data_IF_198343572824
#
_entry.id   IF_198343572824
#
_cell.length_a   1.000
_cell.length_b   1.000
_cell.length_c   1.000
_cell.angle_alpha   90.00
_cell.angle_beta   90.00
_cell.angle_gamma   90.00
#
_symmetry.space_group_name_H-M   'P 1'
#
loop_
_entity.id
_entity.type
_entity.pdbx_description
1 polymer ?
#
# COMPACT_ATOMS: atom_id res chain seq x y z
N UNK A 1 -81.17 -33.79 -12.69
CA UNK A 1 -80.82 -32.49 -13.80
C UNK A 1 -79.57 -31.64 -13.90
N UNK A 2 -78.70 -32.10 -14.48
CA UNK A 2 -77.47 -31.29 -14.16
C UNK A 2 -76.52 -31.12 -13.43
N UNK A 3 -75.44 -31.75 -13.51
CA UNK A 3 -74.00 -31.93 -13.97
C UNK A 3 -73.40 -30.78 -13.73
N UNK A 4 -72.11 -30.79 -13.50
CA UNK A 4 -70.92 -30.00 -13.18
C UNK A 4 -70.26 -30.66 -11.99
N UNK A 5 -68.63 -30.68 -11.86
CA UNK A 5 -67.44 -31.00 -12.80
C UNK A 5 -66.22 -31.12 -11.55
N UNK A 6 -65.71 -31.77 -11.96
CA UNK A 6 -64.25 -32.12 -11.39
C UNK A 6 -63.55 -31.16 -12.32
N UNK A 7 -62.69 -30.28 -11.20
CA UNK A 7 -61.40 -29.65 -11.21
C UNK A 7 -60.43 -29.82 -10.53
N UNK A 8 -59.21 -30.79 -11.05
CA UNK A 8 -58.04 -31.07 -10.30
C UNK A 8 -57.21 -30.22 -10.56
N UNK A 9 -57.27 -29.17 -9.60
CA UNK A 9 -55.98 -28.21 -10.04
C UNK A 9 -54.77 -28.69 -9.29
N UNK A 10 -53.79 -28.88 -10.79
CA UNK A 10 -52.60 -29.67 -10.28
C UNK A 10 -51.85 -28.23 -10.32
N UNK A 11 -50.93 -28.04 -9.43
CA UNK A 11 -50.37 -27.23 -8.55
C UNK A 11 -48.47 -27.78 -9.74
N UNK A 12 -48.42 -27.48 -10.75
CA UNK A 12 -47.30 -27.38 -11.12
C UNK A 12 -46.13 -26.37 -10.32
N UNK A 13 -45.25 -26.91 -9.50
CA UNK A 13 -43.84 -26.19 -8.88
C UNK A 13 -43.49 -25.86 -10.09
N UNK A 14 -43.02 -24.41 -10.37
CA UNK A 14 -42.29 -24.45 -11.13
C UNK A 14 -41.32 -23.95 -10.25
N UNK A 15 -40.17 -24.83 -9.92
CA UNK A 15 -39.48 -24.62 -9.67
C UNK A 15 -38.06 -23.57 -9.95
N UNK A 16 -38.22 -21.96 -9.32
CA UNK A 16 -37.20 -20.99 -9.78
C UNK A 16 -36.06 -21.47 -9.38
N UNK A 17 -35.04 -22.33 -10.12
CA UNK A 17 -33.65 -22.73 -10.21
C UNK A 17 -33.05 -21.55 -10.43
N UNK A 18 -32.94 -20.51 -9.41
CA UNK A 18 -32.13 -19.79 -9.66
C UNK A 18 -30.50 -20.24 -9.87
N UNK A 19 -30.26 -20.01 -11.66
CA UNK A 19 -29.13 -20.70 -11.83
C UNK A 19 -28.14 -19.02 -11.27
N UNK A 20 -27.56 -19.61 -10.44
CA UNK A 20 -25.75 -19.26 -10.38
C UNK A 20 -25.19 -19.28 -11.39
N UNK A 21 -25.26 -17.87 -11.86
CA UNK A 21 -24.79 -17.69 -13.06
C UNK A 21 -23.36 -17.28 -12.89
N UNK A 22 -22.11 -18.65 -13.29
CA UNK A 22 -20.96 -18.16 -12.95
C UNK A 22 -20.54 -16.67 -13.85
N UNK A 23 -19.95 -15.98 -12.26
CA UNK A 23 -19.73 -14.63 -12.81
C UNK A 23 -18.17 -14.25 -12.91
N UNK A 24 -17.44 -13.75 -14.34
CA UNK A 24 -16.89 -13.19 -14.51
C UNK A 24 -16.76 -11.84 -14.29
N UNK A 25 -15.42 -11.55 -13.51
CA UNK A 25 -14.93 -10.22 -13.24
C UNK A 25 -14.03 -9.75 -14.27
N UNK A 26 -13.64 -8.18 -14.78
CA UNK A 26 -12.80 -7.96 -15.50
C UNK A 26 -11.96 -6.76 -15.09
N UNK A 27 -10.85 -6.62 -14.87
CA UNK A 27 -10.28 -5.65 -13.72
C UNK A 27 -9.33 -4.77 -14.70
N UNK A 28 -9.59 -3.42 -14.83
CA UNK A 28 -8.33 -2.70 -15.77
C UNK A 28 -7.55 -1.95 -14.79
N UNK A 29 -5.89 -3.03 -14.81
CA UNK A 29 -4.84 -2.37 -13.89
C UNK A 29 -4.23 -1.34 -13.80
N UNK A 30 -3.87 -0.33 -13.47
CA UNK A 30 -2.78 0.70 -13.82
C UNK A 30 -1.40 0.14 -13.98
N UNK A 31 -0.71 -0.98 -12.75
CA UNK A 31 0.02 -1.16 -12.67
C UNK A 31 -0.26 -2.94 -12.60
N UNK A 32 0.40 -3.58 -13.56
CA UNK A 32 0.71 -5.17 -13.62
C UNK A 32 1.83 -5.44 -12.23
N UNK A 33 1.44 -6.41 -11.68
CA UNK A 33 2.67 -6.92 -10.49
C UNK A 33 4.12 -7.51 -11.48
N UNK A 34 4.90 -7.11 -10.79
CA UNK A 34 6.24 -7.67 -11.36
C UNK A 34 7.00 -9.47 -11.76
N UNK A 35 6.30 -9.92 -10.33
CA UNK A 35 5.93 -11.29 -10.20
C UNK A 35 4.77 -11.70 -9.49
N UNK A 36 4.35 -13.31 -10.20
CA UNK A 36 3.33 -13.70 -8.92
C UNK A 36 3.88 -14.63 -7.87
N UNK A 37 5.09 -14.70 -7.67
CA UNK A 37 6.10 -14.54 -6.57
C UNK A 37 5.79 -13.95 -5.64
N UNK A 38 4.98 -14.20 -4.26
CA UNK A 38 4.80 -13.13 -3.34
C UNK A 38 5.80 -12.75 -2.62
N UNK A 39 7.38 -13.57 -2.62
CA UNK A 39 8.55 -12.75 -1.99
C UNK A 39 9.23 -12.20 -2.84
N UNK A 40 9.17 -12.38 -4.21
CA UNK A 40 10.02 -11.24 -4.91
C UNK A 40 10.24 -9.88 -4.96
N UNK A 41 9.14 -9.13 -4.87
CA UNK A 41 9.16 -7.58 -4.57
C UNK A 41 7.94 -7.22 -4.03
N UNK A 42 8.79 -6.91 -2.76
CA UNK A 42 7.68 -5.31 -1.48
C UNK A 42 7.59 -4.76 -2.37
N UNK A 43 6.33 -4.95 -3.10
CA UNK A 43 5.59 -3.46 -3.45
C UNK A 43 4.20 -3.36 -3.64
N UNK A 44 3.36 -2.76 -3.40
CA UNK A 44 2.00 -2.30 -3.03
C UNK A 44 1.59 -3.23 -4.42
N UNK A 45 1.32 -3.25 -5.75
CA UNK A 45 0.55 -3.80 -6.56
C UNK A 45 1.36 -5.54 -6.70
N UNK A 46 2.41 -5.79 -6.58
CA UNK A 46 2.86 -6.79 -5.79
C UNK A 46 1.92 -7.62 -4.55
N UNK A 47 2.06 -6.72 -3.81
CA UNK A 47 1.50 -7.77 -2.45
C UNK A 47 0.15 -7.06 -2.46
N UNK A 48 -0.78 -6.27 -3.62
CA UNK A 48 -2.14 -6.57 -3.05
C UNK A 48 -2.01 -7.56 -3.48
N UNK A 49 -2.06 -7.63 -5.35
CA UNK A 49 -2.24 -8.95 -6.17
C UNK A 49 -2.16 -10.63 -5.24
N UNK A 50 -1.22 -10.96 -4.53
CA UNK A 50 -0.72 -11.47 -3.97
C UNK A 50 -1.76 -11.97 -2.55
N UNK A 51 -2.59 -11.16 -2.11
CA UNK A 51 -3.83 -11.42 -1.29
C UNK A 51 -4.58 -12.47 -2.11
N UNK A 52 -5.27 -11.88 -3.36
CA UNK A 52 -5.50 -13.47 -3.64
C UNK A 52 -5.33 -14.78 -4.03
N UNK A 53 -4.25 -14.34 -4.13
CA UNK A 53 -3.49 -15.93 -4.11
C UNK A 53 -3.20 -16.99 -2.91
N UNK A 54 -2.16 -16.34 -2.08
CA UNK A 54 -1.85 -16.36 -0.77
C UNK A 54 -2.24 -15.82 0.67
N UNK A 55 -2.57 -16.61 1.48
CA UNK A 55 -3.04 -16.18 2.93
C UNK A 55 -1.68 -16.00 3.58
N UNK A 56 -2.03 -15.00 4.54
CA UNK A 56 -0.88 -14.63 5.41
C UNK A 56 -1.06 -15.18 7.18
N UNK A 57 0.04 -15.26 8.31
CA UNK A 57 -0.59 -15.13 9.52
C UNK A 57 -1.34 -14.70 9.97
N UNK A 58 -1.99 -13.19 9.76
CA UNK A 58 -2.21 -12.22 10.08
C UNK A 58 -3.29 -11.42 9.10
N UNK A 59 -4.54 -11.71 8.84
CA UNK A 59 -5.24 -10.89 7.97
C UNK A 59 -4.95 -8.87 8.60
N UNK A 60 -5.38 -8.41 7.45
CA UNK A 60 -5.48 -6.74 7.80
C UNK A 60 -6.57 -6.23 6.64
N UNK A 61 -7.75 -5.47 7.49
CA UNK A 61 -8.45 -4.49 6.13
C UNK A 61 -7.90 -3.50 6.02
N UNK A 62 -9.36 -3.02 5.20
CA UNK A 62 -9.22 -1.41 4.67
C UNK A 62 -8.28 -0.36 5.62
N UNK A 63 -8.66 -0.53 6.91
CA UNK A 63 -8.33 0.34 7.85
C UNK A 63 -7.35 -0.09 8.69
N UNK A 64 -6.75 -1.24 8.02
CA UNK A 64 -4.95 -1.91 8.85
C UNK A 64 -5.76 -2.65 9.80
N UNK A 65 -6.86 -2.44 10.09
CA UNK A 65 -7.17 -3.63 11.52
C UNK A 65 -6.76 -5.13 11.46
N UNK A 66 -6.42 -5.39 12.62
CA UNK A 66 -6.21 -7.22 12.20
C UNK A 66 -7.01 -7.98 12.20
N UNK A 67 -7.32 -9.20 11.51
CA UNK A 67 -8.21 -9.83 11.88
C UNK A 67 -7.64 -11.42 11.62
N UNK A 68 -8.07 -12.69 12.09
CA UNK A 68 -7.37 -13.63 12.28
C UNK A 68 -7.88 -14.02 10.79
N UNK A 69 -6.16 -14.36 10.21
CA UNK A 69 -6.16 -15.21 8.31
C UNK A 69 -6.13 -17.15 8.69
N UNK A 70 -4.92 -16.80 8.55
CA UNK A 70 -3.98 -18.46 8.59
C UNK A 70 -4.01 -18.75 10.18
N UNK A 71 -3.57 -17.83 11.12
CA UNK A 71 -3.42 -17.42 12.46
C UNK A 71 -4.63 -17.22 13.16
N UNK A 72 -5.51 -18.47 14.06
CA UNK A 72 -7.10 -17.88 14.45
C UNK A 72 -6.64 -16.99 15.38
N UNK A 73 -5.39 -17.03 16.20
CA UNK A 73 -5.10 -15.98 17.59
C UNK A 73 -3.51 -15.98 17.55
N UNK A 74 -3.37 -14.76 18.53
CA UNK A 74 -1.77 -14.84 18.38
C UNK A 74 -1.71 -13.87 19.71
N UNK A 75 -0.62 -13.88 20.98
CA UNK A 75 -0.52 -13.68 21.71
C UNK A 75 0.99 -13.56 22.51
N UNK A 76 1.75 -12.65 23.27
CA UNK A 76 2.95 -12.85 23.98
C UNK A 76 2.45 -14.13 24.84
N UNK A 77 3.35 -14.93 25.21
CA UNK A 77 3.54 -15.97 26.49
C UNK A 77 4.55 -15.43 26.81
N UNK A 78 5.84 -14.82 26.61
CA UNK A 78 6.92 -13.73 27.33
C UNK A 78 7.01 -12.94 26.91
N UNK A 79 7.71 -12.03 27.39
CA UNK A 79 7.99 -10.44 27.06
C UNK A 79 9.39 -10.72 25.61
N UNK A 80 9.15 -11.41 24.88
CA UNK A 80 10.23 -11.81 24.16
C UNK A 80 9.71 -12.97 22.92
N UNK A 81 8.69 -13.47 23.01
CA UNK A 81 7.67 -14.90 22.59
C UNK A 81 6.64 -14.59 22.16
N UNK A 82 6.16 -14.45 20.93
CA UNK A 82 4.74 -13.99 20.29
C UNK A 82 4.31 -15.83 19.95
N UNK A 83 3.38 -16.46 20.64
CA UNK A 83 2.51 -17.64 20.09
C UNK A 83 1.52 -17.32 18.77
N UNK A 84 1.34 -18.12 17.89
CA UNK A 84 0.49 -18.66 17.02
C UNK A 84 -0.19 -19.51 16.37
N UNK A 85 -1.78 -19.46 17.24
CA UNK A 85 -2.27 -20.91 16.67
C UNK A 85 -2.31 -20.72 15.18
N UNK A 86 -2.34 -21.94 14.42
CA UNK A 86 -2.82 -21.93 12.81
C UNK A 86 -4.24 -22.42 13.05
N UNK A 87 -5.06 -21.86 11.64
CA UNK A 87 -6.05 -22.67 11.60
C UNK A 87 -6.06 -24.10 11.40
N UNK A 88 -6.74 -24.67 11.87
CA UNK A 88 -6.96 -26.68 10.77
C UNK A 88 -7.84 -26.38 9.94
N UNK A 89 -7.50 -27.27 8.97
CA UNK A 89 -8.52 -28.14 8.15
C UNK A 89 -8.11 -27.24 6.79
N UNK A 90 -7.35 -25.90 6.82
CA UNK A 90 -6.75 -24.98 5.52
C UNK A 90 -6.12 -26.37 4.62
N UNK A 91 -6.75 -26.44 3.19
CA UNK A 91 -6.09 -26.44 2.35
C UNK A 91 -5.42 -25.64 1.28
N UNK A 92 -4.04 -26.39 0.66
CA UNK A 92 -3.77 -25.69 -0.40
C UNK A 92 -4.39 -26.06 -1.63
N UNK A 93 -4.23 -25.28 -2.75
CA UNK A 93 -4.84 -25.06 -3.92
C UNK A 93 -4.94 -25.99 -4.82
N UNK A 94 -3.65 -26.88 -4.06
CA UNK A 94 -4.14 -28.50 -4.97
C UNK A 94 -4.08 -29.71 -3.99
N UNK A 95 -4.63 -29.08 -2.87
CA UNK A 95 -5.60 -30.19 -1.85
C UNK A 95 -4.54 -30.66 -0.91
N UNK A 96 -3.55 -30.46 -0.82
CA UNK A 96 -2.18 -31.05 0.37
C UNK A 96 -3.21 -29.92 1.89
N UNK A 97 -2.48 -30.17 3.09
CA UNK A 97 -2.89 -29.94 4.08
C UNK A 97 -1.96 -28.90 4.12
N UNK A 98 -2.41 -27.54 5.23
CA UNK A 98 -1.55 -26.53 5.44
C UNK A 98 -1.17 -27.01 7.13
N UNK A 99 0.34 -26.45 7.57
CA UNK A 99 0.61 -26.69 8.49
C UNK A 99 1.99 -25.50 9.02
N UNK A 100 2.19 -25.65 10.42
CA UNK A 100 3.33 -25.02 11.02
C UNK A 100 4.51 -24.98 9.69
N UNK A 101 4.62 -26.26 9.15
CA UNK A 101 6.31 -26.36 8.31
C UNK A 101 6.25 -25.61 7.38
N UNK A 102 4.97 -24.77 6.68
CA UNK A 102 4.89 -24.19 5.83
C UNK A 102 4.80 -22.94 5.99
N UNK A 103 4.63 -22.61 7.51
CA UNK A 103 5.40 -21.50 8.14
C UNK A 103 6.73 -21.08 8.11
N UNK A 104 7.36 -22.09 8.66
CA UNK A 104 9.11 -22.61 8.75
C UNK A 104 9.45 -22.09 7.74
N UNK A 105 8.83 -22.90 6.61
CA UNK A 105 9.95 -23.11 5.05
C UNK A 105 9.55 -21.55 4.62
N UNK A 106 8.39 -20.76 4.85
CA UNK A 106 8.04 -19.80 4.17
C UNK A 106 9.43 -18.57 4.57
N UNK A 107 9.43 -18.36 6.40
CA UNK A 107 10.02 -17.20 6.68
C UNK A 107 11.93 -17.64 5.73
N UNK A 108 12.11 -18.94 5.80
CA UNK A 108 13.52 -19.15 5.68
C UNK A 108 13.22 -18.51 4.20
N UNK A 109 12.67 -19.22 2.90
CA UNK A 109 12.45 -18.42 1.54
C UNK A 109 12.76 -17.63 1.39
N UNK A 110 11.68 -16.73 2.44
CA UNK A 110 11.38 -15.39 1.80
C UNK A 110 12.51 -13.94 2.05
N UNK A 111 13.21 -14.33 2.86
CA UNK A 111 14.83 -13.74 3.59
C UNK A 111 15.25 -13.98 2.07
N UNK A 112 15.41 -14.52 1.65
CA UNK A 112 16.37 -15.33 0.41
C UNK A 112 16.26 -15.53 -1.15
N UNK A 113 15.27 -14.82 -1.69
CA UNK A 113 14.63 -14.37 -3.27
C UNK A 113 15.52 -14.50 -4.03
N UNK A 114 16.68 -14.95 -4.24
CA UNK A 114 16.85 -14.28 -5.37
C UNK A 114 17.15 -13.07 -6.03
N UNK A 115 17.90 -11.77 -6.50
CA UNK A 115 17.57 -10.85 -7.22
C UNK A 115 16.65 -10.14 -7.09
N UNK A 116 15.47 -10.09 -5.23
CA UNK A 116 14.13 -9.44 -5.34
C UNK A 116 14.95 -7.84 -5.50
N UNK A 117 13.92 -6.91 -5.83
CA UNK A 117 14.20 -5.56 -6.06
C UNK A 117 13.87 -4.98 -4.93
N UNK A 118 12.94 -5.54 -3.73
CA UNK A 118 12.72 -4.93 -2.41
C UNK A 118 11.81 -6.17 -1.56
N UNK A 119 13.27 -6.69 -0.41
CA UNK A 119 12.82 -7.87 0.10
C UNK A 119 12.01 -7.56 1.10
N UNK A 120 11.38 -8.67 1.72
CA UNK A 120 10.54 -8.72 2.75
C UNK A 120 11.59 -9.09 3.92
N UNK A 121 12.59 -9.02 4.08
CA UNK A 121 14.19 -9.38 5.42
C UNK A 121 13.73 -8.01 6.24
N UNK A 122 13.39 -7.11 6.19
CA UNK A 122 12.83 -6.25 7.14
C UNK A 122 11.61 -6.48 8.41
N UNK A 123 10.98 -7.83 7.91
CA UNK A 123 9.83 -7.96 8.57
C UNK A 123 10.09 -9.57 9.36
N UNK A 124 11.09 -9.92 9.03
CA UNK A 124 11.61 -11.01 9.18
C UNK A 124 13.10 -11.46 9.77
N UNK A 125 14.26 -10.45 10.05
CA UNK A 125 15.09 -10.02 10.41
C UNK A 125 15.06 -9.88 11.93
N UNK A 126 16.26 -10.76 12.18
CA UNK A 126 16.17 -10.86 14.28
C UNK A 126 15.07 -11.15 14.63
N UNK A 127 13.99 -11.75 13.86
CA UNK A 127 12.87 -12.87 14.78
C UNK A 127 13.65 -14.62 14.68
N UNK A 128 13.22 -15.79 15.63
CA UNK A 128 13.40 -16.52 15.49
C UNK A 128 11.58 -17.68 15.45
N UNK A 129 11.73 -18.11 14.20
CA UNK A 129 10.47 -19.13 14.62
C UNK A 129 10.70 -20.29 14.89
N UNK A 130 9.73 -21.35 15.03
CA UNK A 130 9.79 -22.21 15.91
C UNK A 130 8.74 -23.15 15.81
N UNK A 131 8.70 -24.36 15.67
CA UNK A 131 7.30 -25.20 15.29
C UNK A 131 7.06 -25.67 16.75
N UNK A 132 6.50 -25.48 17.77
CA UNK A 132 5.33 -25.98 18.81
C UNK A 132 5.09 -27.62 18.46
N UNK A 133 4.35 -27.29 17.26
CA UNK A 133 3.44 -28.82 16.58
C UNK A 133 2.64 -27.93 15.67
N UNK A 134 2.04 -28.96 15.02
CA UNK A 134 1.83 -28.61 13.47
C UNK A 134 0.29 -27.67 13.54
N UNK A 135 0.15 -26.98 14.28
CA UNK A 135 -0.88 -25.56 14.70
C UNK A 135 -0.74 -24.88 15.59
N UNK A 136 1.03 -24.86 15.95
CA UNK A 136 1.48 -24.23 17.02
C UNK A 136 2.96 -23.10 16.23
N UNK A 137 3.15 -22.02 16.03
CA UNK A 137 3.93 -21.55 15.85
C UNK A 137 4.34 -20.05 16.66
N UNK A 138 6.06 -20.52 17.53
CA UNK A 138 6.45 -19.31 18.02
C UNK A 138 7.31 -18.90 17.65
N UNK A 139 7.25 -17.47 17.79
CA UNK A 139 7.96 -16.24 17.32
C UNK A 139 8.59 -15.36 18.29
N UNK A 140 10.22 -15.50 18.16
CA UNK A 140 11.01 -15.24 19.29
C UNK A 140 11.62 -13.67 19.01
N UNK A 141 12.04 -12.42 19.35
CA UNK A 141 13.02 -11.65 19.60
C UNK A 141 13.84 -11.44 20.39
N UNK A 142 15.00 -10.66 20.27
CA UNK A 142 16.03 -10.40 21.22
C UNK A 142 15.12 -9.66 22.56
N UNK A 143 14.10 -8.87 22.07
CA UNK A 143 13.64 -7.63 22.98
C UNK A 143 12.51 -7.69 22.38
N UNK A 144 11.38 -7.57 23.76
CA UNK A 144 10.06 -7.23 23.50
C UNK A 144 9.62 -6.20 21.83
N UNK A 145 8.87 -6.71 21.09
CA UNK A 145 8.75 -6.28 19.86
C UNK A 145 6.43 -6.32 19.96
N UNK A 146 6.36 -5.52 20.21
CA UNK A 146 4.67 -5.33 20.35
C UNK A 146 3.96 -5.50 18.30
N UNK A 147 5.34 -4.57 17.58
CA UNK A 147 4.72 -5.06 16.08
C UNK A 147 4.78 -6.21 15.65
N UNK A 148 4.43 -7.56 16.40
CA UNK A 148 5.02 -8.84 15.79
C UNK A 148 3.58 -9.10 14.69
N UNK A 149 2.29 -9.33 15.22
CA UNK A 149 1.32 -9.14 14.72
C UNK A 149 1.14 -8.17 13.05
N UNK A 150 1.84 -7.21 13.26
CA UNK A 150 1.86 -6.15 12.27
C UNK A 150 2.82 -6.67 11.04
N UNK A 151 3.66 -7.64 11.33
CA UNK A 151 4.64 -8.11 10.16
C UNK A 151 4.10 -9.35 9.92
N UNK A 152 3.71 -9.97 10.48
CA UNK A 152 2.99 -10.99 9.72
C UNK A 152 1.32 -10.80 9.15
N UNK A 153 1.20 -9.33 8.96
CA UNK A 153 0.29 -9.27 7.63
C UNK A 153 1.10 -8.89 6.43
N UNK A 154 2.63 -8.81 6.33
CA UNK A 154 3.05 -8.62 5.31
C UNK A 154 3.72 -9.70 4.40
N UNK A 155 3.99 -10.85 5.51
CA UNK A 155 4.50 -11.77 4.45
C UNK A 155 3.57 -13.06 4.32
N UNK A 156 3.24 -13.49 2.92
CA UNK A 156 2.40 -14.47 2.55
C UNK A 156 2.98 -15.88 2.53
N UNK A 157 2.08 -16.78 3.18
CA UNK A 157 2.57 -17.93 3.48
C UNK A 157 2.62 -19.17 2.21
N UNK A 158 3.78 -19.91 2.05
CA UNK A 158 3.88 -20.35 0.50
C UNK A 158 3.64 -21.92 0.82
N UNK A 159 2.93 -23.09 -0.01
CA UNK A 159 3.39 -24.52 0.36
C UNK A 159 4.43 -24.75 0.23
N UNK A 160 5.32 -25.16 1.39
CA UNK A 160 6.62 -26.03 1.46
C UNK A 160 6.73 -27.33 0.32
N UNK A 161 5.79 -27.73 0.01
CA UNK A 161 5.94 -28.94 -1.26
C UNK A 161 6.28 -28.30 -2.62
N UNK A 162 5.29 -27.47 -2.77
CA UNK A 162 5.20 -26.75 -3.83
C UNK A 162 6.83 -25.42 -4.31
N UNK A 163 6.93 -24.83 -2.99
CA UNK A 163 8.06 -23.83 -3.08
C UNK A 163 9.37 -24.34 -2.90
N UNK A 164 9.99 -26.01 -2.59
CA UNK A 164 11.15 -26.50 -2.02
C UNK A 164 11.28 -26.80 -3.55
N UNK A 165 12.87 -25.70 -3.82
CA UNK A 165 13.52 -25.88 -4.97
C UNK A 165 12.84 -25.25 -6.36
N UNK A 166 11.80 -24.06 -5.75
CA UNK A 166 11.39 -23.51 -6.81
C UNK A 166 12.05 -22.30 -7.04
N UNK A 167 11.87 -22.07 -8.36
CA UNK A 167 12.48 -20.26 -8.64
C UNK A 167 11.55 -19.72 -8.62
N UNK A 168 11.69 -18.37 -8.63
CA UNK A 168 10.79 -17.08 -9.30
C UNK A 168 9.92 -17.27 -10.81
N UNK A 169 10.45 -17.90 -11.29
CA UNK A 169 10.45 -18.38 -12.79
C UNK A 169 9.01 -19.13 -12.55
N UNK A 170 8.99 -20.66 -11.67
CA UNK A 170 8.16 -21.18 -11.45
C UNK A 170 7.23 -21.18 -10.79
N UNK A 171 7.11 -19.96 -9.76
CA UNK A 171 5.62 -19.12 -9.42
C UNK A 171 4.85 -17.88 -10.81
N UNK A 172 5.49 -17.55 -11.31
CA UNK A 172 5.08 -16.49 -12.25
C UNK A 172 4.55 -17.90 -13.60
N UNK A 173 5.15 -18.71 -13.85
CA UNK A 173 4.28 -19.90 -14.75
C UNK A 173 3.40 -20.57 -13.68
N UNK A 174 2.77 -20.50 -13.18
CA UNK A 174 2.15 -20.85 -12.11
C UNK A 174 2.41 -22.34 -11.53
N UNK A 175 3.40 -22.93 -11.68
CA UNK A 175 4.01 -24.44 -11.22
C UNK A 175 3.84 -24.21 -9.68
N UNK A 176 4.20 -23.03 -8.91
CA UNK A 176 5.00 -22.98 -7.67
C UNK A 176 3.82 -22.29 -6.95
N UNK A 177 2.92 -21.33 -7.60
CA UNK A 177 1.73 -20.49 -7.14
C UNK A 177 0.61 -21.22 -6.72
N UNK A 178 0.78 -21.98 -6.18
CA UNK A 178 0.08 -22.75 -4.66
C UNK A 178 -0.45 -22.35 -3.43
N UNK A 179 -1.09 -21.93 -4.05
CA UNK A 179 -2.16 -20.72 -2.45
C UNK A 179 -2.94 -21.19 -1.51
N UNK A 180 -3.41 -20.63 -0.47
CA UNK A 180 -4.58 -20.84 0.40
C UNK A 180 -5.50 -19.75 0.00
N UNK A 181 -5.31 -18.85 -0.50
CA UNK A 181 -6.25 -17.46 -0.68
C UNK A 181 -7.90 -17.82 -1.71
N UNK A 182 -8.47 -17.25 -1.91
CA UNK A 182 -9.78 -17.69 -2.37
C UNK A 182 -9.67 -17.28 -3.82
N UNK A 183 -8.42 -16.84 -4.50
CA UNK A 183 -8.79 -17.19 -6.08
C UNK A 183 -7.18 -18.49 -6.32
N UNK A 184 -7.48 -19.16 -7.27
CA UNK A 184 -6.33 -19.78 -8.09
C UNK A 184 -5.76 -19.43 -8.79
N UNK A 185 -4.18 -19.29 -8.90
CA UNK A 185 -3.70 -18.75 -10.33
C UNK A 185 -4.23 -19.54 -11.34
N UNK A 186 -4.38 -19.23 -12.96
CA UNK A 186 -4.75 -19.80 -13.77
C UNK A 186 -3.39 -19.86 -14.97
N UNK A 187 -3.34 -18.16 -15.40
CA UNK A 187 -2.08 -17.64 -16.27
C UNK A 187 -1.72 -16.42 -16.05
N UNK A 188 -0.59 -16.08 -17.00
CA UNK A 188 -0.10 -15.04 -17.00
C UNK A 188 0.66 -14.98 -18.20
N UNK A 189 0.25 -13.62 -18.72
CA UNK A 189 0.61 -12.98 -20.18
C UNK A 189 0.93 -12.08 -20.12
N UNK A 190 2.51 -11.54 -19.77
CA UNK A 190 2.83 -10.24 -19.49
C UNK A 190 1.99 -9.55 -20.59
N UNK A 191 2.19 -8.02 -19.58
CA UNK A 191 1.33 -6.98 -20.65
C UNK A 191 -0.06 -7.34 -21.43
N UNK A 192 -0.87 -8.37 -20.74
CA UNK A 192 -1.91 -8.51 -21.62
C UNK A 192 -3.01 -9.02 -20.79
N UNK A 193 -2.91 -10.06 -20.11
CA UNK A 193 -3.78 -10.63 -18.51
C UNK A 193 -2.90 -11.23 -17.93
N UNK A 194 -3.32 -11.01 -16.82
CA UNK A 194 -3.75 -12.38 -15.61
C UNK A 194 -4.89 -13.06 -15.30
N UNK A 195 -4.53 -13.72 -15.31
CA UNK A 195 -6.57 -14.70 -15.19
C UNK A 195 -6.42 -15.71 -14.07
N UNK A 196 -7.07 -15.60 -12.99
CA UNK A 196 -7.85 -16.29 -11.61
C UNK A 196 -8.64 -16.86 -11.73
N UNK A 197 -9.28 -18.10 -10.96
CA UNK A 197 -10.17 -18.73 -11.03
C UNK A 197 -10.45 -18.96 -9.17
N UNK A 198 -11.88 -19.03 -9.54
CA UNK A 198 -12.29 -19.52 -7.61
C UNK A 198 -11.89 -20.41 -6.97
N UNK A 199 -11.45 -20.35 -5.86
CA UNK A 199 -10.90 -21.48 -4.92
C UNK A 199 -12.19 -21.97 -4.05
N UNK A 200 -12.58 -22.90 -4.52
CA UNK A 200 -14.07 -23.37 -3.78
C UNK A 200 -13.97 -24.43 -2.93
N UNK A 201 -12.70 -24.24 -2.42
CA UNK A 201 -11.78 -24.82 -1.03
C UNK A 201 -11.37 -23.88 0.24
N UNK A 202 -12.14 -22.80 -0.44
CA UNK A 202 -11.25 -21.78 0.43
C UNK A 202 -11.99 -21.76 1.60
N UNK A 203 -11.13 -21.89 2.85
CA UNK A 203 -11.28 -22.19 4.41
C UNK A 203 -12.69 -20.77 4.90
N UNK A 204 -12.22 -19.90 4.02
CA UNK A 204 -13.12 -18.14 4.25
C UNK A 204 -14.55 -17.84 3.52
N UNK A 205 -14.76 -16.93 3.32
CA UNK A 205 -16.18 -16.61 3.04
C UNK A 205 -15.92 -16.83 1.07
N UNK A 206 -16.05 -17.80 0.79
CA UNK A 206 -16.49 -18.11 -0.83
C UNK A 206 -16.82 -16.62 -1.59
N UNK A 207 -15.65 -16.43 -3.06
CA UNK A 207 -15.39 -15.06 -3.82
C UNK A 207 -16.45 -15.51 -4.40
N UNK A 208 -17.23 -14.18 -4.76
CA UNK A 208 -18.43 -13.80 -5.39
C UNK A 208 -18.35 -14.33 -7.23
N UNK A 209 -16.92 -14.31 -7.68
CA UNK A 209 -16.30 -14.10 -9.05
C UNK A 209 -16.03 -15.45 -9.04
N UNK A 210 -15.93 -16.31 -10.18
CA UNK A 210 -16.11 -17.88 -10.64
C UNK A 210 -14.64 -17.79 -11.26
N UNK A 211 -14.39 -16.34 -11.88
CA UNK A 211 -13.24 -15.83 -13.04
C UNK A 211 -13.01 -14.63 -12.33
N UNK A 212 -11.87 -14.10 -12.46
CA UNK A 212 -11.21 -12.80 -12.20
C UNK A 212 -10.01 -12.73 -13.39
N UNK A 213 -10.19 -11.88 -14.29
CA UNK A 213 -9.15 -11.30 -15.27
C UNK A 213 -8.59 -10.06 -15.33
N UNK A 214 -7.70 -10.23 -14.98
CA UNK A 214 -6.43 -8.42 -14.78
C UNK A 214 -5.85 -8.23 -15.80
N UNK A 215 -6.11 -7.11 -16.29
CA UNK A 215 -5.77 -6.01 -18.09
C UNK A 215 -4.55 -5.29 -17.68
N UNK A 216 -4.05 -4.82 -17.66
CA UNK A 216 -2.52 -4.24 -17.35
C UNK A 216 -3.15 -2.98 -18.50
N UNK A 217 -3.42 -1.83 -17.73
CA UNK A 217 -3.67 -0.41 -18.94
C UNK A 217 -3.39 0.80 -17.92
N UNK A 218 -2.20 0.72 -18.49
CA UNK A 218 -1.23 1.99 -18.11
C UNK A 218 -1.73 3.35 -18.24
N UNK A 219 -2.71 3.39 -18.93
CA UNK A 219 -3.24 4.68 -19.50
C UNK A 219 -4.50 5.36 -18.49
N UNK A 220 -4.27 6.27 -17.80
CA UNK A 220 -5.62 6.67 -16.93
C UNK A 220 -7.08 6.57 -17.92
N UNK A 221 -6.49 7.75 -19.30
CA UNK A 221 -8.08 7.77 -20.17
C UNK A 221 -8.35 6.53 -20.92
N UNK A 222 -7.73 5.97 -20.64
CA UNK A 222 -7.91 4.23 -21.48
C UNK A 222 -8.38 3.39 -21.05
N UNK A 223 -7.80 3.31 -19.47
CA UNK A 223 -9.01 2.45 -18.46
C UNK A 223 -9.84 3.14 -17.98
N UNK A 224 -10.56 4.40 -18.29
CA UNK A 224 -11.70 5.07 -18.46
C UNK A 224 -12.17 4.66 -19.53
N UNK A 225 -12.00 4.69 -20.97
CA UNK A 225 -12.98 4.57 -22.29
C UNK A 225 -12.84 2.77 -21.57
N UNK A 226 -11.68 1.89 -21.31
CA UNK A 226 -12.64 0.53 -21.18
C UNK A 226 -13.63 0.39 -20.20
N UNK A 227 -13.66 0.82 -19.61
CA UNK A 227 -14.86 1.12 -18.30
C UNK A 227 -15.61 0.90 -18.98
N UNK A 228 -15.82 2.52 -19.74
CA UNK A 228 -16.88 3.23 -20.26
C UNK A 228 -17.68 2.39 -21.37
N UNK A 229 -16.79 1.71 -21.87
CA UNK A 229 -17.54 0.86 -23.38
C UNK A 229 -17.48 -0.96 -22.42
N UNK A 230 -17.38 -0.86 -21.37
CA UNK A 230 -17.50 -2.59 -20.94
C UNK A 230 -16.61 -3.60 -21.40
N UNK A 231 -15.37 -2.47 -21.40
CA UNK A 231 -14.33 -4.14 -22.02
C UNK A 231 -13.63 -4.89 -20.82
N UNK A 232 -14.18 -3.91 -19.55
CA UNK A 232 -13.77 -3.81 -17.90
C UNK A 232 -14.74 -3.60 -17.53
N UNK A 233 -14.93 -4.44 -16.12
CA UNK A 233 -16.05 -3.97 -15.69
C UNK A 233 -15.88 -3.46 -13.63
N UNK A 234 -14.44 -2.74 -13.66
CA UNK A 234 -13.84 -2.57 -12.37
C UNK A 234 -12.32 -1.72 -12.86
N UNK A 235 -12.16 -0.58 -12.70
CA UNK A 235 -10.80 0.08 -12.66
C UNK A 235 -9.95 0.24 -11.44
N UNK A 236 -9.18 -0.13 -11.28
CA UNK A 236 -7.86 0.76 -10.48
C UNK A 236 -7.46 2.68 -10.76
N UNK A 237 -6.90 3.04 -9.67
CA UNK A 237 -6.23 4.07 -9.89
C UNK A 237 -6.71 5.28 -10.85
N UNK A 238 -8.47 5.46 -10.77
CA UNK A 238 -9.15 6.61 -11.28
C UNK A 238 -8.21 7.89 -11.19
N UNK A 239 -8.12 8.76 -12.45
CA UNK A 239 -7.27 10.08 -12.27
C UNK A 239 -8.01 10.92 -11.97
N UNK A 240 -7.18 11.59 -11.15
CA UNK A 240 -8.19 13.15 -10.14
C UNK A 240 -9.10 14.26 -10.75
N UNK A 241 -8.72 14.49 -12.01
CA UNK A 241 -9.07 15.06 -12.79
C UNK A 241 -10.49 14.76 -13.44
N UNK A 242 -10.54 13.30 -13.81
CA UNK A 242 -11.95 12.84 -14.00
C UNK A 242 -12.39 12.62 -13.23
N UNK A 243 -12.43 12.05 -11.88
CA UNK A 243 -13.27 11.80 -10.65
C UNK A 243 -14.94 12.92 -10.61
N UNK A 244 -14.30 13.96 -10.36
CA UNK A 244 -15.75 15.29 -10.41
C UNK A 244 -16.98 14.82 -11.98
N UNK A 245 -15.96 14.26 -13.21
CA UNK A 245 -17.08 13.98 -14.17
C UNK A 245 -17.66 12.44 -14.01
N UNK A 246 -16.92 12.03 -13.39
CA UNK A 246 -17.79 10.22 -13.30
C UNK A 246 -18.39 9.95 -12.39
N UNK A 247 -18.29 11.12 -11.62
CA UNK A 247 -19.06 11.53 -10.32
C UNK A 247 -20.28 11.58 -10.21
N UNK A 248 -20.90 12.26 -11.50
CA UNK A 248 -21.90 12.53 -12.54
C UNK A 248 -22.70 11.55 -13.16
N UNK A 249 -21.94 10.76 -13.58
CA UNK A 249 -22.45 9.66 -14.88
C UNK A 249 -22.49 8.91 -13.88
N UNK A 250 -23.79 8.10 -14.26
CA UNK A 250 -24.88 7.13 -13.32
C UNK A 250 -24.71 5.57 -14.12
N UNK A 251 -23.41 5.81 -15.13
CA UNK A 251 -23.08 4.48 -15.73
C UNK A 251 -22.22 3.20 -14.55
N UNK A 252 -21.23 3.93 -13.89
CA UNK A 252 -20.37 3.88 -13.06
C UNK A 252 -20.62 4.31 -11.52
N UNK A 253 -19.80 3.59 -10.76
CA UNK A 253 -19.57 3.97 -9.44
C UNK A 253 -18.34 4.48 -9.08
N UNK A 254 -18.29 4.96 -8.08
CA UNK A 254 -16.80 5.35 -7.90
C UNK A 254 -16.79 5.40 -5.90
N UNK A 255 -15.46 4.50 -6.34
CA UNK A 255 -15.42 3.89 -4.85
C UNK A 255 -14.30 4.74 -4.08
N UNK A 256 -13.78 5.09 -3.22
CA UNK A 256 -12.52 5.79 -2.52
C UNK A 256 -12.34 5.90 -1.04
N UNK A 257 -11.29 5.77 -0.93
CA UNK A 257 -11.22 5.75 0.82
C UNK A 257 -9.54 6.35 1.26
N UNK A 258 -9.49 6.43 2.52
CA UNK A 258 -8.15 7.36 2.40
C UNK A 258 -7.25 6.01 2.51
N UNK A 259 -6.20 6.46 1.93
CA UNK A 259 -4.79 5.67 1.76
C UNK A 259 -3.91 5.69 3.01
N UNK A 260 -3.20 4.42 3.23
CA UNK A 260 -2.16 4.68 4.26
C UNK A 260 -0.89 5.22 3.46
N UNK A 261 -1.13 5.77 2.92
CA UNK A 261 0.05 6.90 2.24
C UNK A 261 0.12 8.00 2.87
N UNK A 262 1.42 8.60 3.57
CA UNK A 262 0.93 10.04 3.66
C UNK A 262 2.33 10.86 3.04
N UNK A 263 2.15 11.42 2.34
CA UNK A 263 2.93 12.57 1.53
C UNK A 263 3.77 13.63 2.50
N UNK A 264 5.08 14.02 2.87
CA UNK A 264 5.09 14.34 4.00
C UNK A 264 6.93 14.88 3.55
N UNK A 265 7.46 15.85 4.77
CA UNK A 265 8.62 17.13 4.27
C UNK A 265 9.43 16.09 5.62
N UNK A 266 11.02 15.38 4.82
CA UNK A 266 12.06 15.35 5.73
C UNK A 266 13.09 16.74 5.33
N UNK A 267 13.09 16.87 7.04
CA UNK A 267 14.23 18.20 7.19
C UNK A 267 15.74 17.50 7.55
N UNK A 268 16.80 18.15 7.21
CA UNK A 268 18.40 18.04 8.04
C UNK A 268 17.92 19.05 8.92
N UNK A 269 18.03 17.99 10.15
CA UNK A 269 17.77 18.77 11.40
C UNK A 269 19.01 18.52 11.94
N UNK A 270 20.41 18.15 11.54
CA UNK A 270 21.91 17.42 12.12
C UNK A 270 22.85 17.82 11.61
N UNK A 271 22.87 18.50 9.88
CA UNK A 271 24.31 19.04 9.85
C UNK A 271 24.20 20.78 10.19
N UNK A 272 25.48 20.77 10.90
CA UNK A 272 25.23 22.56 11.50
C UNK A 272 25.53 23.46 9.56
N UNK A 273 26.39 22.54 9.04
CA UNK A 273 26.71 23.29 7.24
C UNK A 273 26.04 22.12 6.49
N UNK A 274 24.45 22.39 6.52
CA UNK A 274 23.08 21.68 5.62
C UNK A 274 23.35 22.56 3.77
N UNK A 275 23.46 21.03 3.17
CA UNK A 275 23.24 21.11 1.59
C UNK A 275 22.12 22.25 0.88
N UNK A 276 22.20 22.76 -0.24
CA UNK A 276 21.74 23.61 -1.05
C UNK A 276 20.50 24.39 0.11
N UNK A 277 20.98 24.88 1.00
CA UNK A 277 20.74 26.16 1.69
C UNK A 277 21.52 27.11 2.36
N UNK A 278 21.23 28.10 1.51
CA UNK A 278 22.24 29.23 1.67
C UNK A 278 21.61 30.85 2.76
N UNK A 279 22.84 31.41 2.35
CA UNK A 279 22.09 32.99 3.09
C UNK A 279 21.43 33.78 1.73
N UNK A 280 20.78 34.63 1.79
CA UNK A 280 20.01 35.13 0.16
C UNK A 280 21.36 35.78 -0.77
N UNK A 281 22.53 36.02 0.19
CA UNK A 281 23.20 36.80 -0.84
C UNK A 281 24.05 35.89 -1.46
N UNK A 282 23.76 34.43 -0.88
CA UNK A 282 24.36 33.16 -1.60
C UNK A 282 25.81 32.44 -0.70
N UNK A 283 25.63 33.34 0.40
CA UNK A 283 26.89 32.78 1.43
C UNK A 283 26.35 31.39 2.27
N UNK A 284 27.31 30.78 3.15
CA UNK A 284 27.25 30.29 4.16
C UNK A 284 26.28 30.48 4.91
N UNK A 285 25.44 29.78 6.02
CA UNK A 285 24.38 30.48 7.01
C UNK A 285 24.59 29.16 7.80
N UNK A 286 23.99 29.05 8.86
CA UNK A 286 24.16 27.80 10.30
C UNK A 286 22.55 27.64 9.91
N UNK A 287 22.83 26.53 9.15
CA UNK A 287 21.07 25.38 9.32
C UNK A 287 20.10 26.02 9.74
N UNK A 288 19.25 26.49 9.32
CA UNK A 288 18.30 27.00 9.85
C UNK A 288 17.52 26.29 10.33
N UNK A 289 17.28 24.20 9.56
CA UNK A 289 16.23 23.70 10.22
C UNK A 289 16.41 22.96 11.09
N UNK A 290 17.79 23.48 12.05
CA UNK A 290 18.20 22.40 13.14
C UNK A 290 17.13 23.15 14.19
N UNK A 291 16.60 24.85 14.08
CA UNK A 291 15.46 25.55 15.12
C UNK A 291 14.04 25.01 14.74
N UNK A 292 13.37 24.64 15.69
CA UNK A 292 12.24 23.94 15.68
C UNK A 292 11.53 25.07 15.35
N UNK A 293 11.59 26.60 15.81
CA UNK A 293 10.92 27.44 15.63
C UNK A 293 10.74 27.98 13.76
N UNK A 294 11.58 27.28 13.42
CA UNK A 294 11.59 27.33 11.72
C UNK A 294 10.86 26.15 11.31
N UNK A 295 11.08 25.28 11.90
CA UNK A 295 10.18 23.89 11.61
C UNK A 295 8.70 24.49 11.48
N UNK A 296 8.22 25.07 12.84
CA UNK A 296 7.17 24.94 12.84
C UNK A 296 6.77 26.43 12.00
N UNK A 297 7.49 27.01 11.65
CA UNK A 297 7.19 28.56 10.67
C UNK A 297 6.87 27.90 9.57
N UNK A 298 7.53 26.76 8.46
CA UNK A 298 7.35 25.92 7.40
C UNK A 298 6.34 25.45 7.64
N UNK A 299 5.86 24.48 8.31
CA UNK A 299 4.55 23.47 8.91
C UNK A 299 3.22 24.87 8.60
N UNK A 300 3.80 25.81 9.43
CA UNK A 300 2.55 27.37 9.21
C UNK A 300 2.10 28.04 7.75
N UNK A 301 3.17 27.66 6.82
CA UNK A 301 3.46 28.51 5.78
C UNK A 301 2.56 27.72 4.63
N UNK A 302 2.38 26.01 5.00
CA UNK A 302 2.16 24.98 4.16
C UNK A 302 0.64 25.61 3.83
N UNK A 303 -0.30 25.94 3.03
CA UNK A 303 -1.87 25.91 2.79
C UNK A 303 -1.96 24.30 2.53
N UNK A 304 -2.52 23.80 3.31
CA UNK A 304 -2.67 22.40 3.26
C UNK A 304 -4.36 21.75 2.12
N UNK A 305 -4.99 22.76 2.75
CA UNK A 305 -6.30 23.25 1.84
C UNK A 305 -5.96 23.63 0.17
N UNK A 306 -5.26 24.38 0.02
CA UNK A 306 -5.04 24.70 -0.88
C UNK A 306 -4.34 23.57 -1.89
N UNK A 307 -3.69 22.52 -1.47
CA UNK A 307 -2.88 21.59 -2.10
C UNK A 307 -3.97 20.82 -2.77
N UNK A 308 -5.34 20.32 -1.52
CA UNK A 308 -6.15 19.40 -1.58
C UNK A 308 -7.01 19.75 -2.47
N UNK A 309 -7.62 21.29 -2.47
CA UNK A 309 -8.65 21.08 -3.75
C UNK A 309 -7.99 21.89 -4.79
N UNK A 310 -6.81 22.43 -5.15
CA UNK A 310 -6.16 22.85 -6.30
C UNK A 310 -5.09 21.90 -7.12
N UNK A 311 -4.39 21.37 -6.50
CA UNK A 311 -3.23 19.97 -6.74
C UNK A 311 -3.98 18.94 -6.87
N UNK A 312 -4.55 18.26 -5.79
CA UNK A 312 -5.08 17.03 -5.41
C UNK A 312 -6.44 16.64 -6.35
N UNK A 313 -7.45 17.80 -6.60
CA UNK A 313 -8.90 17.72 -6.90
C UNK A 313 -9.61 17.26 -5.86
N UNK A 314 -9.48 17.58 -4.98
CA UNK A 314 -10.49 16.96 -3.60
C UNK A 314 -10.13 16.01 -3.00
N UNK A 315 -9.05 15.35 -3.93
CA UNK A 315 -8.84 13.55 -3.79
C UNK A 315 -7.75 13.58 -2.88
N UNK A 316 -7.64 14.00 -1.59
CA UNK A 316 -6.57 13.57 -0.57
C UNK A 316 -6.81 14.35 0.69
N UNK A 317 -6.55 13.94 1.96
CA UNK A 317 -6.72 13.79 2.95
C UNK A 317 -5.39 14.94 3.40
N UNK A 318 -5.77 15.80 4.30
CA UNK A 318 -4.45 16.76 4.93
C UNK A 318 -4.38 15.78 6.36
N UNK A 319 -2.84 15.59 5.99
CA UNK A 319 -2.38 15.07 6.95
C UNK A 319 -2.02 15.89 8.54
N UNK A 320 -2.67 15.40 9.84
CA UNK A 320 -1.58 15.76 10.84
C UNK A 320 -1.12 14.58 12.14
N UNK A 321 -0.93 13.81 11.05
CA UNK A 321 -0.12 13.13 12.28
C UNK A 321 0.32 11.82 10.53
N UNK A 322 1.16 10.45 11.04
CA UNK A 322 1.72 9.59 9.65
C UNK A 322 0.62 8.64 9.21
N UNK A 323 -0.37 8.21 9.81
CA UNK A 323 -1.69 7.86 9.64
C UNK A 323 -2.88 8.82 9.59
N UNK A 324 -3.84 7.78 8.48
CA UNK A 324 -4.81 8.72 8.45
C UNK A 324 -5.77 8.39 9.78
N UNK A 325 -7.07 8.71 9.38
CA UNK A 325 -7.96 8.60 10.52
C UNK A 325 -8.77 7.88 10.36
N UNK A 326 -9.25 6.63 11.49
CA UNK A 326 -9.51 5.68 11.38
C UNK A 326 -8.69 4.28 11.34
N UNK A 327 -7.45 4.56 11.26
CA UNK A 327 -6.59 3.32 11.04
C UNK A 327 -5.98 3.43 12.60
N UNK A 328 -5.46 2.07 12.83
CA UNK A 328 -5.14 1.06 14.12
C UNK A 328 -3.93 2.44 14.68
N UNK A 329 -4.22 2.60 16.19
CA UNK A 329 -3.15 3.64 16.69
C UNK A 329 -2.96 5.12 16.15
N UNK A 330 -4.15 5.60 15.27
CA UNK A 330 -4.17 7.11 15.33
C UNK A 330 -5.04 7.64 16.45
N UNK A 331 -3.96 9.07 16.60
CA UNK A 331 -4.83 9.72 17.56
C UNK A 331 -5.83 10.60 17.05
N UNK A 332 -7.08 10.83 17.80
CA UNK A 332 -7.79 12.07 17.37
C UNK A 332 -7.29 13.72 17.98
N UNK A 333 -6.39 13.35 18.74
CA UNK A 333 -5.98 14.33 19.78
C UNK A 333 -4.97 15.32 18.46
N UNK A 334 -4.72 14.51 17.32
CA UNK A 334 -3.56 15.21 16.55
C UNK A 334 -4.56 15.58 15.25
N UNK A 335 -4.27 16.83 14.91
CA UNK A 335 -5.15 17.53 13.96
C UNK A 335 -3.66 17.89 13.32
N UNK A 336 -4.04 18.77 11.57
CA UNK A 336 -3.33 19.44 10.82
C UNK A 336 -2.94 20.85 11.27
N UNK A 337 -1.65 21.17 11.19
CA UNK A 337 -0.94 22.08 11.34
C UNK A 337 -2.03 23.38 10.52
N UNK A 338 -2.52 24.77 11.18
CA UNK A 338 -2.97 25.50 10.67
C UNK A 338 -2.09 26.24 9.88
N UNK A 339 -2.81 27.19 8.48
CA UNK A 339 -2.17 28.00 7.66
C UNK A 339 -2.09 29.33 8.42
N UNK A 340 -1.45 29.71 8.80
CA UNK A 340 -0.77 30.84 9.37
C UNK A 340 0.79 31.36 8.83
N UNK A 341 0.43 31.76 7.74
CA UNK A 341 1.77 32.70 6.88
C UNK A 341 2.40 33.85 8.06
N UNK A 342 1.71 34.60 8.73
CA UNK A 342 1.61 35.47 9.70
C UNK A 342 2.45 35.54 10.86
N UNK A 343 1.87 34.07 11.65
CA UNK A 343 2.97 33.58 12.36
C UNK A 343 3.96 33.13 11.96
N UNK A 344 3.89 32.30 10.89
CA UNK A 344 5.14 31.85 10.40
C UNK A 344 6.64 33.00 10.16
N UNK A 345 6.06 33.80 9.43
CA UNK A 345 7.33 35.30 9.65
C UNK A 345 7.45 35.70 10.61
N UNK A 346 6.66 35.39 12.02
CA UNK A 346 7.26 35.88 13.01
C UNK A 346 7.60 35.29 13.54
N UNK A 347 7.94 33.94 13.50
CA UNK A 347 8.82 32.61 14.11
C UNK A 347 10.20 32.74 13.18
N UNK A 348 10.02 33.13 12.21
CA UNK A 348 11.25 33.21 10.99
C UNK A 348 11.69 34.33 11.75
N UNK A 349 11.58 35.58 12.20
CA UNK A 349 12.46 36.70 13.05
C UNK A 349 12.62 36.38 13.91
N UNK A 350 11.64 35.59 14.90
CA UNK A 350 12.29 35.26 16.47
C UNK A 350 13.42 34.00 16.17
N UNK A 351 13.58 33.39 15.39
CA UNK A 351 14.58 32.87 14.50
C UNK A 351 16.14 33.17 14.42
N UNK A 352 16.01 34.50 14.34
CA UNK A 352 17.08 35.10 13.75
C UNK A 352 16.96 35.25 12.14
N UNK A 353 16.10 34.83 11.66
CA UNK A 353 16.14 34.63 10.26
C UNK A 353 14.63 35.71 9.53
N UNK A 354 14.80 36.61 9.85
CA UNK A 354 13.70 37.79 9.52
C UNK A 354 13.70 38.01 8.21
N UNK A 355 14.99 38.21 6.92
CA UNK A 355 15.17 37.91 5.39
C UNK A 355 15.09 36.71 5.09
N UNK A 356 14.69 35.53 6.33
CA UNK A 356 15.02 34.35 5.24
C UNK A 356 16.13 33.71 5.24
N UNK A 357 16.00 32.73 3.90
CA UNK A 357 17.11 32.05 3.15
C UNK A 357 16.93 31.32 2.21
N UNK A 358 18.20 31.01 1.30
CA UNK A 358 17.38 29.98 0.20
C UNK A 358 17.48 28.52 0.29
N UNK A 359 16.65 27.82 -0.16
CA UNK A 359 16.60 26.42 0.03
C UNK A 359 16.29 25.60 -1.26
N UNK A 360 16.44 24.43 -1.12
CA UNK A 360 15.87 24.07 -2.14
C UNK A 360 15.05 22.87 -2.00
N UNK A 361 13.57 22.42 -2.99
CA UNK A 361 12.87 21.58 -2.23
C UNK A 361 13.11 20.61 -3.56
N UNK A 362 13.81 19.30 -2.79
CA UNK A 362 13.73 18.22 -3.87
C UNK A 362 12.34 17.22 -3.60
N UNK A 363 12.27 16.47 -4.38
CA UNK A 363 11.31 15.85 -4.57
C UNK A 363 11.25 14.78 -6.14
N UNK A 364 10.80 13.45 -6.07
CA UNK A 364 10.26 12.82 -7.40
C UNK A 364 9.39 13.77 -8.07
N UNK A 365 9.42 13.26 -9.84
CA UNK A 365 8.40 13.48 -10.81
C UNK A 365 7.74 12.82 -11.65
N UNK A 366 8.00 10.99 -10.61
CA UNK A 366 6.86 10.18 -11.16
C UNK A 366 6.68 8.98 -10.28
N UNK A 367 6.91 9.43 -8.84
CA UNK A 367 6.60 8.50 -8.36
C UNK A 367 4.66 8.50 -6.92
N UNK A 368 4.99 9.68 -7.21
CA UNK A 368 3.25 9.91 -6.37
C UNK A 368 2.74 10.39 -7.26
N UNK A 369 0.99 10.58 -7.21
CA UNK A 369 -0.04 11.44 -7.67
C UNK A 369 0.33 13.14 -7.87
N UNK A 370 0.39 14.04 -8.41
CA UNK A 370 1.02 14.83 -8.69
C UNK A 370 2.25 15.77 -7.77
N UNK A 371 3.41 15.00 -7.76
CA UNK A 371 4.55 14.61 -6.85
C UNK A 371 5.31 16.21 -7.17
N UNK A 372 5.57 16.51 -8.71
CA UNK A 372 6.26 18.10 -8.59
C UNK A 372 5.57 18.95 -9.13
N UNK A 373 4.01 18.83 -8.87
CA UNK A 373 3.52 19.77 -8.85
C UNK A 373 2.99 20.19 -7.01
N UNK A 374 3.48 19.32 -6.43
CA UNK A 374 3.16 19.34 -4.79
C UNK A 374 4.18 20.40 -4.55
N UNK A 375 5.81 19.64 -5.17
CA UNK A 375 6.98 20.58 -4.76
C UNK A 375 7.01 21.86 -5.35
N UNK A 376 6.50 22.25 -6.26
CA UNK A 376 6.56 24.04 -7.13
C UNK A 376 5.42 24.27 -6.43
N UNK A 377 4.49 23.78 -5.85
CA UNK A 377 3.12 24.70 -4.54
C UNK A 377 3.75 24.99 -3.50
N UNK A 378 4.65 24.07 -2.80
CA UNK A 378 5.22 23.85 -1.18
C UNK A 378 6.25 25.30 -1.42
N UNK A 379 7.54 25.48 -3.07
CA UNK A 379 7.88 26.52 -3.06
C UNK A 379 7.74 27.54 -3.06
N UNK A 380 6.45 27.57 -3.88
CA UNK A 380 5.55 29.22 -3.79
C UNK A 380 5.09 29.44 -2.56
N UNK A 381 4.65 28.62 -1.77
CA UNK A 381 4.00 29.10 -0.54
C UNK A 381 5.02 29.28 0.63
N UNK A 382 6.29 29.05 0.67
CA UNK A 382 7.47 29.02 1.52
C UNK A 382 8.04 30.23 0.46
N UNK A 383 7.84 30.96 -0.45
CA UNK A 383 8.63 32.52 -1.06
C UNK A 383 7.73 33.34 -0.33
N UNK A 384 6.50 33.40 -0.08
CA UNK A 384 5.83 33.96 0.58
C UNK A 384 6.26 34.60 2.01
N UNK A 385 6.61 33.68 2.82
CA UNK A 385 6.95 33.66 4.19
C UNK A 385 8.31 34.12 4.59
N UNK A 386 9.51 34.36 2.95
CA UNK A 386 10.81 34.45 2.84
C UNK A 386 11.51 33.83 2.61
N UNK A 387 11.20 32.47 2.57
CA UNK A 387 12.16 31.15 2.22
C UNK A 387 12.09 31.47 0.94
N UNK A 388 12.94 31.83 0.52
CA UNK A 388 13.33 31.76 -1.06
C UNK A 388 13.44 30.37 -1.49
N UNK A 389 12.59 29.87 -1.93
CA UNK A 389 12.46 28.49 -2.28
C UNK A 389 12.80 27.79 -3.86
N UNK A 390 13.80 27.14 -4.25
CA UNK A 390 13.33 26.74 -5.84
C UNK A 390 13.02 25.45 -5.67
N UNK A 391 12.99 25.09 -6.87
CA UNK A 391 12.66 23.06 -7.19
C UNK A 391 13.47 22.50 -7.55
N UNK A 392 13.73 21.25 -7.30
CA UNK A 392 14.83 20.16 -8.16
C UNK A 392 13.95 18.79 -7.92
N UNK A 393 13.60 18.25 -9.13
CA UNK A 393 12.63 17.29 -9.20
C UNK A 393 13.43 16.03 -10.24
N UNK A 394 13.07 14.78 -9.75
CA UNK A 394 14.14 13.83 -10.87
C UNK A 394 13.14 12.29 -10.58
N UNK A 395 13.19 11.45 -11.61
CA UNK A 395 12.94 10.57 -11.25
C UNK A 395 13.29 9.31 -9.98
N UNK A 396 12.20 8.78 -9.50
CA UNK A 396 12.24 8.04 -8.59
C UNK A 396 13.18 7.05 -8.27
N UNK A 397 14.04 6.40 -9.67
CA UNK A 397 15.17 5.68 -9.38
C UNK A 397 16.49 6.62 -8.99
N UNK A 398 16.59 7.53 -9.17
CA UNK A 398 17.72 8.79 -8.66
C UNK A 398 17.69 9.63 -7.58
N UNK A 399 16.12 9.84 -7.41
CA UNK A 399 15.33 10.72 -6.57
C UNK A 399 16.23 10.12 -4.97
N UNK A 400 15.53 8.69 -5.05
CA UNK A 400 15.56 8.10 -3.71
C UNK A 400 17.24 7.43 -3.20
N UNK A 401 18.20 7.18 -4.62
CA UNK A 401 19.59 6.79 -4.12
C UNK A 401 19.86 7.86 -3.62
N UNK A 402 20.09 9.14 -4.05
CA UNK A 402 20.17 10.16 -3.07
C UNK A 402 20.26 10.79 -1.95
N UNK A 403 18.76 11.06 -2.34
CA UNK A 403 17.88 11.38 -0.72
C UNK A 403 18.32 10.32 0.38
N UNK A 404 18.56 9.20 0.28
CA UNK A 404 18.83 8.18 1.03
C UNK A 404 20.27 7.85 1.12
N UNK A 405 20.90 8.11 0.37
CA UNK A 405 23.18 7.67 0.29
C UNK A 405 24.16 8.15 -0.35
N UNK A 406 23.38 9.36 -1.23
CA UNK A 406 23.96 9.91 -1.68
C UNK A 406 25.07 10.90 -1.71
N UNK A 407 24.94 11.52 -0.60
CA UNK A 407 26.30 12.25 0.30
C UNK A 407 27.40 11.26 0.65
N UNK A 408 28.76 12.75 1.12
CA UNK A 408 30.00 11.79 0.51
C UNK A 408 30.32 10.36 1.93
N UNK A 409 29.45 10.82 3.47
CA UNK A 409 29.63 9.35 3.88
C UNK A 409 28.57 8.47 3.88
N UNK A 410 27.17 8.34 2.45
CA UNK A 410 26.02 7.90 2.29
C UNK A 410 25.26 8.33 3.53
N UNK A 411 24.98 9.63 3.74
CA UNK A 411 24.16 10.64 4.07
C UNK A 411 22.75 10.46 2.87
N UNK A 412 21.67 11.07 3.44
CA UNK A 412 21.20 11.72 2.80
C UNK A 412 21.66 13.51 2.11
N UNK A 413 21.96 13.07 0.81
CA UNK A 413 22.88 14.17 -0.08
C UNK A 413 21.57 15.63 -0.05
N UNK A 414 20.36 15.52 -0.17
CA UNK A 414 19.87 16.59 0.45
C UNK A 414 18.96 17.30 1.29
N UNK A 415 18.66 18.77 1.56
CA UNK A 415 18.33 18.62 3.20
C UNK A 415 16.74 19.42 3.21
N UNK A 416 16.19 18.98 2.11
CA UNK A 416 14.71 19.72 2.09
C UNK A 416 14.64 18.60 1.11
N UNK A 417 13.43 17.62 1.35
CA UNK A 417 12.50 16.39 0.79
C UNK A 417 11.42 15.98 1.24
N UNK A 418 10.63 16.05 -0.35
CA UNK A 418 9.43 15.47 -0.20
C UNK A 418 9.33 14.01 -0.21
N UNK A 419 9.00 13.10 0.80
CA UNK A 419 8.60 12.01 0.48
C UNK A 419 7.43 11.23 0.83
#
# INVERSE_FOLDING_TARGET
MKLTRMITIGIAAIGLSFAANAADLRVGLQSEPSSIDPHYHNLGPNNGFATHIFGALVGSDENQQHYPDLAVSWKPVDDTTWEFKLRQGVKWHDGSPFSADDVLFTVERAQNVPNSPSSFVTYLKGKTFSKIDDHTVHIKTEKPYPLMPNDMTTVKIISAKAGKGASTEDYNSGKAAIGTGPYKFVEWVPGDRIVLERNDDYFGAKAAFDKVTFKPIKSGPARISALLAGDVDFIDNVPPLDVARLKKDNSVQLSGGPSNRVIYLHMDQFREDSPHIKAKDGGAIKNPLMDVRVRKAISMSINRDAIVDRVMEGVAVKAGQLLPAGFHGVSDKMKPEAYDPKMAKKLMAEAGYPDGFKMVVHGPNDRYINDAKIAEALAQMLNRVGIDASVETMTKAVYFKRASRGGPDKSPEFSFMVL
#
